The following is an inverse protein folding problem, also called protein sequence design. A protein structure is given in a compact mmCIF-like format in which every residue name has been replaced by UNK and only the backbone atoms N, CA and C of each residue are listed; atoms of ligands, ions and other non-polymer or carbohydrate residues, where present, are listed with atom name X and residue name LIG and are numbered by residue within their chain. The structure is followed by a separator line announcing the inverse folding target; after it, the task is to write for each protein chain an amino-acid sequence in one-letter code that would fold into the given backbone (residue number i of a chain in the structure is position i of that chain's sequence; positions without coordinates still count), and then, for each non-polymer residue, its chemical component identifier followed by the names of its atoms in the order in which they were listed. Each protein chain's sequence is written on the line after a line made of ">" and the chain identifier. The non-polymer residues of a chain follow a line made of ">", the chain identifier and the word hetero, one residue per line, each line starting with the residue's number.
data_IF_441494178406
#
_entry.id   IF_441494178406
#
_cell.length_a   1.000
_cell.length_b   1.000
_cell.length_c   1.000
_cell.angle_alpha   90.00
_cell.angle_beta   90.00
_cell.angle_gamma   90.00
#
_symmetry.space_group_name_H-M   'P 1'
#
loop_
_entity.id
_entity.type
_entity.pdbx_description
1 polymer ?
#
# COMPACT_ATOMS: atom_id res chain seq x y z
N UNK A 1 -22.45 1.54 -44.76
CA UNK A 1 -21.82 1.15 -44.03
C UNK A 1 -20.23 1.14 -44.10
N UNK A 2 -19.95 2.10 -42.95
CA UNK A 2 -18.34 2.46 -42.70
C UNK A 2 -17.50 2.00 -41.66
N UNK A 3 -16.28 1.27 -41.58
CA UNK A 3 -15.62 0.74 -40.35
C UNK A 3 -15.05 1.84 -39.53
N UNK A 4 -14.94 2.94 -39.60
CA UNK A 4 -14.22 3.82 -39.24
C UNK A 4 -14.82 4.45 -37.67
N UNK A 5 -15.94 3.63 -37.08
CA UNK A 5 -16.19 4.30 -35.66
C UNK A 5 -15.73 3.63 -34.71
N UNK A 6 -14.74 2.16 -34.90
CA UNK A 6 -13.77 1.55 -33.62
C UNK A 6 -12.87 2.08 -33.20
N UNK A 7 -11.92 2.52 -34.13
CA UNK A 7 -10.75 2.93 -34.32
C UNK A 7 -10.73 4.10 -33.34
N UNK A 8 -11.49 5.17 -33.08
CA UNK A 8 -11.21 6.55 -32.92
C UNK A 8 -11.29 6.56 -31.04
N UNK A 9 -11.81 5.14 -30.44
CA UNK A 9 -11.46 5.22 -28.85
C UNK A 9 -10.57 4.40 -28.20
N UNK A 10 -9.79 4.02 -29.03
CA UNK A 10 -8.36 3.71 -28.67
C UNK A 10 -7.00 4.62 -28.19
N UNK A 11 -6.82 5.70 -28.99
CA UNK A 11 -5.78 6.49 -28.68
C UNK A 11 -6.13 7.71 -27.94
N UNK A 12 -7.68 8.35 -27.39
CA UNK A 12 -7.63 8.87 -26.15
C UNK A 12 -7.49 8.61 -24.82
N UNK A 13 -7.35 6.85 -24.96
CA UNK A 13 -7.19 5.93 -23.40
C UNK A 13 -5.83 6.07 -22.82
N UNK A 14 -4.32 6.49 -23.77
CA UNK A 14 -3.30 6.24 -23.15
C UNK A 14 -2.84 7.36 -22.16
N UNK A 15 -3.64 8.87 -22.59
CA UNK A 15 -2.74 10.05 -22.15
C UNK A 15 -3.46 10.42 -20.97
N UNK A 16 -4.66 9.63 -19.59
CA UNK A 16 -5.20 9.85 -18.56
C UNK A 16 -4.88 8.58 -17.58
N UNK A 17 -4.47 7.70 -17.84
CA UNK A 17 -3.92 6.98 -16.89
C UNK A 17 -2.66 7.49 -16.04
N UNK A 18 -3.58 8.54 -15.21
CA UNK A 18 -2.87 8.82 -13.93
C UNK A 18 -2.11 7.80 -13.44
N UNK A 19 -1.20 7.12 -13.71
CA UNK A 19 -0.12 5.80 -13.17
C UNK A 19 -0.28 6.79 -12.12
N UNK A 20 -1.43 6.15 -10.68
CA UNK A 20 -1.11 6.01 -9.68
C UNK A 20 -0.01 4.98 -8.81
N UNK A 21 1.13 5.22 -8.89
CA UNK A 21 2.01 4.71 -8.47
C UNK A 21 1.85 4.28 -7.01
N UNK A 22 2.02 3.00 -6.87
CA UNK A 22 1.50 2.52 -5.76
C UNK A 22 2.45 3.29 -4.46
N UNK A 23 1.58 4.05 -3.59
CA UNK A 23 2.48 4.39 -2.34
C UNK A 23 1.85 3.47 -1.30
N UNK A 24 2.94 2.29 -1.43
CA UNK A 24 2.87 1.26 -0.06
C UNK A 24 2.70 2.30 1.25
N UNK A 25 1.82 2.50 2.09
CA UNK A 25 1.88 3.12 3.38
C UNK A 25 2.84 2.51 4.03
N UNK A 26 3.38 3.50 4.87
CA UNK A 26 3.89 3.30 5.86
C UNK A 26 3.23 2.92 7.23
N UNK A 27 3.56 1.33 7.75
CA UNK A 27 2.99 0.94 8.16
C UNK A 27 4.23 1.03 9.79
N UNK A 28 4.14 2.26 10.20
CA UNK A 28 5.28 2.43 11.31
C UNK A 28 4.32 1.39 12.11
N UNK A 29 5.08 0.60 12.39
CA UNK A 29 4.32 0.06 13.75
C UNK A 29 5.66 0.10 15.07
N UNK A 30 5.00 0.84 15.76
CA UNK A 30 6.15 0.76 16.91
C UNK A 30 4.98 1.49 18.17
N UNK A 31 5.14 0.55 19.73
CA UNK A 31 4.36 0.76 21.01
C UNK A 31 4.56 2.35 21.03
N UNK A 32 3.75 3.23 21.33
CA UNK A 32 3.88 4.96 22.18
C UNK A 32 4.72 5.77 21.31
N UNK A 33 4.30 6.27 20.54
CA UNK A 33 4.88 7.81 20.50
C UNK A 33 6.03 7.49 19.10
N UNK A 34 5.80 6.36 18.42
CA UNK A 34 6.65 6.77 16.98
C UNK A 34 6.00 7.43 15.92
N UNK A 35 6.91 8.08 15.10
CA UNK A 35 6.77 9.08 14.31
C UNK A 35 5.94 8.11 13.05
N UNK A 36 4.59 8.67 12.41
CA UNK A 36 3.98 7.73 11.36
C UNK A 36 4.60 8.68 10.11
N UNK A 37 4.73 8.24 8.67
CA UNK A 37 5.07 8.08 7.38
C UNK A 37 3.72 8.82 6.29
N UNK A 38 4.04 9.34 6.19
CA UNK A 38 2.44 9.30 4.63
C UNK A 38 2.99 9.94 3.59
N UNK A 39 2.82 9.47 2.19
CA UNK A 39 3.70 9.71 1.20
C UNK A 39 2.75 10.27 0.34
N UNK A 40 3.12 11.02 -0.45
CA UNK A 40 2.26 11.65 -1.88
C UNK A 40 3.32 11.25 -2.95
N UNK A 41 2.86 11.82 -4.04
CA UNK A 41 3.64 11.25 -5.70
C UNK A 41 4.80 11.22 -5.87
N UNK A 42 5.53 12.52 -5.14
CA UNK A 42 7.16 12.78 -5.32
C UNK A 42 7.33 13.15 -3.81
N UNK A 43 6.62 12.87 -2.83
CA UNK A 43 7.01 13.66 -1.54
C UNK A 43 6.52 12.58 -0.38
N UNK A 44 7.19 12.92 0.57
CA UNK A 44 7.37 11.66 1.96
C UNK A 44 6.96 13.30 3.03
N UNK A 45 6.35 12.24 4.19
CA UNK A 45 5.82 13.21 4.87
C UNK A 45 6.14 12.31 6.14
N UNK A 46 6.64 13.02 7.48
CA UNK A 46 7.21 12.45 8.58
C UNK A 46 6.29 13.09 10.19
N UNK A 47 5.27 12.46 10.79
CA UNK A 47 5.16 13.23 11.57
C UNK A 47 6.19 13.18 12.81
N UNK A 48 6.08 14.64 13.95
CA UNK A 48 6.89 14.53 14.90
C UNK A 48 6.61 13.28 16.07
N UNK A 49 7.27 12.97 16.94
CA UNK A 49 7.16 11.87 18.19
C UNK A 49 6.47 12.93 19.10
N UNK A 50 5.34 13.00 19.87
CA UNK A 50 4.52 13.81 20.44
C UNK A 50 3.60 15.01 19.97
N UNK A 51 4.15 15.97 18.81
CA UNK A 51 3.50 16.63 18.13
C UNK A 51 2.92 16.45 16.81
N UNK A 52 1.85 17.65 17.11
CA UNK A 52 0.81 17.60 15.45
C UNK A 52 1.39 17.68 14.55
N UNK A 53 2.71 17.93 14.29
CA UNK A 53 3.34 18.93 13.22
C UNK A 53 3.79 17.17 12.47
N UNK A 54 3.60 17.66 11.13
CA UNK A 54 4.21 16.84 10.23
C UNK A 54 5.63 17.40 9.15
N UNK A 55 6.01 17.02 8.71
CA UNK A 55 7.27 17.45 8.19
C UNK A 55 7.67 16.93 7.03
N UNK A 56 7.86 17.58 5.51
CA UNK A 56 7.91 16.56 3.99
C UNK A 56 9.58 16.40 4.43
N UNK A 57 10.23 15.48 3.83
CA UNK A 57 11.03 14.80 3.95
C UNK A 57 12.16 14.44 2.20
N UNK A 58 13.03 15.05 2.55
CA UNK A 58 13.35 15.10 1.08
C UNK A 58 14.20 13.35 0.58
N UNK A 59 13.88 13.27 -0.68
CA UNK A 59 14.33 12.35 -1.26
C UNK A 59 15.22 12.41 -2.31
N UNK A 60 15.84 10.90 -2.39
CA UNK A 60 17.58 11.52 -2.86
C UNK A 60 17.53 11.50 -5.00
N UNK A 61 16.05 11.18 -5.16
CA UNK A 61 15.82 12.29 -6.98
C UNK A 61 14.51 12.06 -7.06
N UNK A 62 14.60 12.52 -7.97
CA UNK A 62 12.87 12.88 -9.23
C UNK A 62 11.98 12.02 -9.60
N UNK A 63 10.98 12.02 -9.72
CA UNK A 63 9.67 10.63 -9.88
C UNK A 63 9.09 9.83 -8.81
N UNK A 64 9.00 9.00 -9.45
CA UNK A 64 7.60 8.51 -8.43
C UNK A 64 7.94 7.68 -7.18
N UNK A 65 7.58 7.98 -5.84
CA UNK A 65 8.09 7.12 -4.87
C UNK A 65 6.59 5.92 -4.89
N UNK A 66 7.95 4.52 -4.84
CA UNK A 66 7.04 3.91 -5.34
C UNK A 66 6.34 2.89 -3.66
N UNK A 67 7.08 2.64 -2.60
CA UNK A 67 6.92 2.50 -1.01
C UNK A 67 8.15 3.31 -0.56
N UNK A 68 7.75 3.24 0.82
CA UNK A 68 8.67 3.67 2.20
C UNK A 68 8.03 2.75 3.44
N UNK A 69 9.50 2.23 3.28
CA UNK A 69 9.29 1.49 4.71
C UNK A 69 10.47 1.71 5.86
N UNK A 70 9.67 2.01 6.95
CA UNK A 70 10.64 2.31 8.49
C UNK A 70 10.38 1.04 9.17
N UNK A 71 12.11 0.75 9.69
CA UNK A 71 12.04 -0.42 10.53
C UNK A 71 11.45 0.15 11.93
N UNK A 72 10.97 -1.40 12.23
CA UNK A 72 10.26 -1.25 13.57
C UNK A 72 10.98 -1.24 14.92
N UNK A 73 12.28 -1.56 14.46
CA UNK A 73 13.57 -1.72 15.84
C UNK A 73 14.44 -0.68 15.34
N UNK A 74 14.83 0.12 14.75
CA UNK A 74 15.59 1.05 14.35
C UNK A 74 14.62 2.81 13.75
N UNK A 75 13.95 3.07 14.38
CA UNK A 75 13.25 4.45 13.65
C UNK A 75 14.12 5.61 12.57
N UNK A 76 15.15 5.30 12.68
CA UNK A 76 16.18 5.97 12.19
C UNK A 76 16.76 5.09 10.82
N UNK A 77 16.20 4.00 10.78
CA UNK A 77 16.26 3.21 9.53
C UNK A 77 14.72 3.22 8.43
N UNK A 78 15.26 3.46 7.52
CA UNK A 78 14.22 3.78 6.11
C UNK A 78 14.77 2.83 5.28
N UNK A 79 13.76 2.38 4.06
CA UNK A 79 13.77 1.93 2.73
C UNK A 79 13.09 2.56 2.08
N UNK A 80 13.43 3.25 1.00
CA UNK A 80 12.47 3.74 0.01
C UNK A 80 12.84 3.41 -1.34
N UNK A 81 11.96 2.76 -2.24
CA UNK A 81 11.48 2.51 -3.67
C UNK A 81 11.31 3.48 -4.27
N UNK A 82 12.36 4.30 -5.18
CA UNK A 82 11.84 5.59 -5.96
C UNK A 82 12.53 5.32 -7.60
N UNK A 83 11.61 5.37 -8.40
CA UNK A 83 12.00 5.43 -9.85
C UNK A 83 12.44 4.14 -10.25
N UNK A 84 12.26 2.77 -9.47
CA UNK A 84 12.83 1.85 -9.87
C UNK A 84 14.24 1.27 -8.82
N UNK A 85 14.29 2.64 -8.30
CA UNK A 85 15.64 2.19 -7.61
C UNK A 85 15.49 1.77 -6.14
N UNK A 86 16.55 1.15 -5.09
CA UNK A 86 16.55 1.09 -3.96
C UNK A 86 17.27 1.81 -3.05
N UNK A 87 16.62 2.98 -2.06
CA UNK A 87 17.15 3.60 -1.29
C UNK A 87 16.95 3.13 0.34
N UNK A 88 18.60 3.22 1.00
CA UNK A 88 18.33 3.57 2.66
C UNK A 88 18.81 4.37 3.03
N UNK A 89 17.90 4.98 4.32
CA UNK A 89 18.75 5.84 5.02
C UNK A 89 19.11 5.19 6.32
N UNK A 90 19.77 5.65 7.23
CA UNK A 90 20.21 5.49 8.95
C UNK A 90 20.05 7.03 9.40
N UNK A 91 19.08 7.74 8.94
CA UNK A 91 18.97 9.10 9.86
C UNK A 91 18.02 9.77 9.70
N UNK A 92 17.11 8.93 9.67
CA UNK A 92 15.40 9.64 9.60
C UNK A 92 15.22 10.22 8.48
N UNK A 93 15.82 10.03 7.85
CA UNK A 93 15.85 10.38 6.05
C UNK A 93 16.37 11.42 5.55
N UNK A 94 17.41 12.15 6.21
CA UNK A 94 18.04 13.34 6.88
C UNK A 94 19.84 12.95 5.19
N UNK A 95 19.46 11.33 5.28
CA UNK A 95 20.50 11.39 3.78
C UNK A 95 20.03 9.64 3.62
N UNK A 96 20.30 9.44 2.24
CA UNK A 96 20.15 8.34 1.62
C UNK A 96 21.33 7.89 0.76
N UNK A 97 21.38 6.45 1.11
CA UNK A 97 22.67 5.51 -0.35
C UNK A 97 21.89 4.74 -1.25
N UNK A 98 21.77 4.44 -1.89
CA UNK A 98 21.39 3.11 -2.87
C UNK A 98 22.28 1.90 -2.52
N UNK A 99 20.62 1.30 -2.45
CA UNK A 99 21.53 -0.57 -2.28
C UNK A 99 21.35 -0.88 -3.81
N UNK A 100 22.76 -1.67 -4.71
CA UNK A 100 22.66 -2.00 -5.88
C UNK A 100 21.76 -3.80 -5.53
N UNK A 101 20.70 -3.77 -6.10
CA UNK A 101 20.06 -5.32 -5.84
C UNK A 101 19.99 -5.93 -7.46
N UNK A 102 20.41 -5.61 -8.37
CA UNK A 102 20.30 -6.20 -9.79
C UNK A 102 21.96 -5.49 -10.48
N UNK A 103 21.95 -5.62 -11.96
CA UNK A 103 22.49 -5.30 -12.86
C UNK A 103 22.01 -3.97 -13.56
N UNK A 104 21.18 -3.21 -13.09
CA UNK A 104 20.22 -1.87 -13.40
C UNK A 104 19.29 -1.93 -14.62
N UNK A 105 18.98 -2.83 -14.46
CA UNK A 105 17.41 -3.58 -15.59
C UNK A 105 16.28 -3.96 -14.78
N UNK A 106 16.36 -4.36 -13.55
CA UNK A 106 15.49 -4.62 -12.81
C UNK A 106 15.01 -3.20 -11.88
N UNK A 107 13.13 -2.80 -11.94
CA UNK A 107 12.49 -2.06 -10.95
C UNK A 107 12.41 -2.54 -9.78
N UNK A 108 13.13 -1.77 -8.62
CA UNK A 108 12.53 -1.94 -7.19
C UNK A 108 10.93 -1.12 -7.17
N UNK A 109 10.32 -1.79 -6.59
CA UNK A 109 8.81 -1.31 -6.30
C UNK A 109 7.95 -1.93 -5.07
N UNK A 110 8.67 -2.44 -4.26
CA UNK A 110 8.26 -2.95 -2.88
C UNK A 110 9.88 -3.44 -1.73
N UNK A 111 9.76 -2.60 -0.76
CA UNK A 111 10.51 -3.40 -0.20
C UNK A 111 10.27 -3.38 1.74
N UNK A 112 11.05 -4.23 2.55
CA UNK A 112 10.52 -4.50 3.78
C UNK A 112 11.87 -4.77 4.25
N UNK A 113 11.56 -4.50 5.66
CA UNK A 113 12.74 -5.05 6.89
C UNK A 113 11.30 -5.85 7.37
N UNK A 114 12.77 -7.30 8.04
CA UNK A 114 12.12 -8.77 8.65
C UNK A 114 12.20 -7.44 9.99
N UNK A 115 10.91 -7.41 10.90
CA UNK A 115 10.98 -6.90 12.29
C UNK A 115 11.74 -7.49 13.19
N UNK A 116 12.13 -8.35 13.39
CA UNK A 116 12.93 -9.36 14.21
C UNK A 116 14.51 -9.86 14.16
N UNK A 117 14.89 -9.91 12.46
CA UNK A 117 16.08 -10.35 12.51
C UNK A 117 17.12 -9.34 11.75
N UNK A 118 18.07 -8.43 12.62
CA UNK A 118 18.70 -7.35 11.95
C UNK A 118 19.34 -7.87 10.31
N UNK A 119 19.50 -7.20 9.68
CA UNK A 119 19.59 -7.50 8.31
C UNK A 119 18.79 -8.02 7.32
N UNK A 120 18.27 -8.53 7.85
CA UNK A 120 16.99 -9.73 6.86
C UNK A 120 16.01 -8.70 6.39
N UNK A 121 16.19 -8.18 4.66
CA UNK A 121 15.43 -7.48 4.06
C UNK A 121 14.81 -8.17 3.03
N UNK A 122 13.53 -7.77 2.32
CA UNK A 122 12.93 -8.23 1.02
C UNK A 122 12.34 -7.26 0.11
N UNK A 123 12.56 -7.76 -0.84
CA UNK A 123 11.96 -7.02 -1.56
C UNK A 123 11.91 -7.24 -2.98
N UNK A 124 10.72 -6.66 -3.68
CA UNK A 124 9.89 -7.09 -5.04
C UNK A 124 10.36 -5.89 -6.17
N UNK A 125 10.74 -6.63 -6.76
CA UNK A 125 11.42 -5.85 -8.46
C UNK A 125 10.22 -6.16 -9.69
N UNK A 126 9.82 -5.83 -10.50
CA UNK A 126 9.02 -5.81 -11.88
C UNK A 126 9.01 -7.24 -12.50
N UNK A 127 10.35 -7.97 -11.78
CA UNK A 127 10.69 -9.40 -12.50
C UNK A 127 10.82 -10.40 -11.20
N UNK A 128 10.91 -10.19 -9.87
CA UNK A 128 11.34 -11.32 -8.94
C UNK A 128 10.98 -10.96 -7.27
N UNK A 129 11.03 -11.73 -6.24
CA UNK A 129 11.17 -11.49 -5.52
C UNK A 129 12.42 -12.23 -4.78
N UNK A 130 12.91 -11.33 -4.35
CA UNK A 130 14.57 -11.10 -3.33
C UNK A 130 14.44 -10.70 -2.16
N UNK A 131 15.46 -11.71 -1.57
CA UNK A 131 15.94 -12.22 0.03
C UNK A 131 16.79 -11.52 0.44
N UNK A 132 17.63 -10.69 1.26
CA UNK A 132 19.00 -10.53 1.64
C UNK A 132 19.02 -10.96 3.23
N UNK A 133 19.95 -11.51 3.93
CA UNK A 133 20.41 -11.57 5.16
C UNK A 133 21.38 -10.66 5.78
N UNK A 134 22.12 -9.67 4.85
CA UNK A 134 22.99 -8.97 5.11
C UNK A 134 22.95 -7.35 5.03
N UNK A 135 21.56 -7.19 5.17
CA UNK A 135 21.35 -5.50 5.29
C UNK A 135 21.44 -4.71 3.45
N UNK A 136 21.00 -5.85 2.73
CA UNK A 136 21.05 -5.95 1.27
C UNK A 136 22.34 -5.48 0.34
N UNK A 137 23.44 -6.22 1.53
CA UNK A 137 24.49 -6.26 -0.04
C UNK A 137 24.76 -7.62 -0.85
N UNK A 138 23.93 -8.65 -0.13
CA UNK A 138 23.67 -9.61 -1.39
C UNK A 138 21.95 -10.16 -1.31
N UNK A 139 21.62 -10.48 -2.36
CA UNK A 139 20.25 -10.80 -2.48
C UNK A 139 20.29 -12.19 -3.49
N UNK A 140 19.29 -12.90 -2.71
CA UNK A 140 19.18 -14.38 -3.33
C UNK A 140 17.45 -14.59 -3.66
N UNK A 141 17.37 -14.90 -4.67
CA UNK A 141 15.60 -15.80 -5.45
C UNK A 141 15.30 -16.70 -4.37
N UNK A 142 13.90 -16.31 -4.60
CA UNK A 142 13.26 -18.01 -4.04
C UNK A 142 13.66 -18.93 -4.67
N UNK A 143 13.76 -20.44 -3.79
CA UNK A 143 13.44 -21.53 -4.66
C UNK A 143 12.23 -22.28 -4.35
N UNK A 144 11.30 -22.59 -4.89
CA UNK A 144 10.79 -22.14 -6.68
C UNK A 144 10.59 -20.68 -6.21
N UNK A 145 11.23 -19.98 -8.12
CA UNK A 145 10.81 -18.99 -7.80
C UNK A 145 9.53 -18.33 -7.64
N UNK A 146 9.14 -17.42 -7.12
CA UNK A 146 7.91 -16.81 -6.84
C UNK A 146 7.14 -16.75 -8.39
N UNK A 147 6.27 -17.43 -9.10
CA UNK A 147 6.10 -16.11 -10.31
C UNK A 147 4.42 -15.22 -10.20
N UNK A 148 5.02 -14.39 -11.22
CA UNK A 148 3.87 -13.24 -11.22
C UNK A 148 3.98 -12.50 -12.82
N UNK A 149 2.80 -12.44 -13.41
CA UNK A 149 2.02 -11.82 -14.39
C UNK A 149 2.50 -10.38 -14.34
N UNK A 150 1.66 -9.88 -13.24
CA UNK A 150 0.98 -8.35 -12.89
C UNK A 150 1.84 -7.83 -11.86
N UNK A 151 2.52 -6.69 -11.92
CA UNK A 151 3.07 -5.56 -11.56
C UNK A 151 3.09 -5.82 -9.73
N UNK A 152 4.00 -5.93 -8.85
CA UNK A 152 3.89 -6.32 -7.70
C UNK A 152 3.61 -4.90 -7.18
N UNK A 153 2.97 -4.95 -5.99
CA UNK A 153 2.07 -3.67 -5.09
C UNK A 153 2.77 -3.47 -3.76
N UNK A 154 2.92 -4.69 -3.10
CA UNK A 154 3.17 -4.46 -1.63
C UNK A 154 4.31 -5.40 -1.19
N UNK A 155 4.54 -5.57 -0.25
CA UNK A 155 5.93 -6.85 0.51
C UNK A 155 5.14 -6.32 2.16
N UNK A 156 4.18 -6.75 3.00
CA UNK A 156 3.88 -6.51 4.42
C UNK A 156 4.83 -8.02 5.05
N UNK A 157 4.88 -7.81 6.51
CA UNK A 157 5.74 -8.71 7.37
C UNK A 157 5.29 -8.27 8.66
N UNK A 158 4.41 -8.81 9.19
CA UNK A 158 3.42 -8.56 10.15
C UNK A 158 4.51 -9.43 11.84
N UNK A 159 4.81 -8.39 12.60
CA UNK A 159 5.51 -8.21 13.73
C UNK A 159 5.38 -9.49 14.76
N UNK A 160 3.53 -9.81 14.39
CA UNK A 160 3.21 -10.67 15.60
C UNK A 160 3.42 -12.15 15.27
N UNK A 161 3.80 -12.21 13.68
CA UNK A 161 4.21 -13.65 12.86
C UNK A 161 5.06 -13.28 12.24
N UNK A 162 6.47 -12.78 12.32
CA UNK A 162 7.12 -12.19 11.45
C UNK A 162 7.80 -13.70 10.65
N UNK A 163 7.64 -15.04 10.78
CA UNK A 163 7.85 -15.96 9.76
C UNK A 163 6.62 -15.35 8.45
N UNK A 164 5.71 -15.03 8.60
CA UNK A 164 4.40 -14.65 7.61
C UNK A 164 5.18 -13.91 6.82
N UNK A 165 5.14 -14.06 5.15
CA UNK A 165 4.85 -12.69 4.45
C UNK A 165 3.90 -12.59 3.66
N UNK A 166 3.03 -11.00 3.13
CA UNK A 166 2.25 -11.15 2.41
C UNK A 166 2.41 -10.28 1.20
N UNK A 167 2.15 -10.62 -0.02
CA UNK A 167 2.83 -9.85 -0.94
C UNK A 167 1.65 -9.72 -1.96
N UNK A 168 1.62 -8.33 -2.40
CA UNK A 168 0.34 -8.02 -3.39
C UNK A 168 0.76 -7.78 -4.52
N UNK A 169 -0.32 -8.31 -5.61
CA UNK A 169 0.32 -7.73 -7.43
C UNK A 169 -1.27 -6.90 -7.67
N UNK A 170 -0.85 -5.94 -8.93
CA UNK A 170 -1.78 -5.76 -9.38
C UNK A 170 -3.23 -7.17 -10.00
N UNK A 171 -2.66 -7.82 -10.14
CA UNK A 171 -3.32 -8.59 -11.10
C UNK A 171 -3.67 -10.50 -10.69
N UNK A 172 -2.46 -11.04 -10.28
CA UNK A 172 -2.62 -12.14 -9.53
C UNK A 172 -2.70 -12.16 -8.14
N UNK A 173 -3.36 -11.27 -7.27
CA UNK A 173 -3.50 -11.25 -6.43
C UNK A 173 -2.54 -11.31 -5.28
N UNK A 174 -2.82 -11.93 -4.30
CA UNK A 174 -2.03 -12.27 -2.83
C UNK A 174 -1.39 -13.43 -3.02
N UNK A 175 -0.43 -13.35 -2.37
CA UNK A 175 0.73 -14.82 -2.06
C UNK A 175 0.78 -14.54 -0.83
N UNK A 176 1.39 -15.61 -0.22
CA UNK A 176 1.17 -15.63 1.61
C UNK A 176 2.68 -16.64 1.40
N UNK A 177 3.77 -16.33 2.83
CA UNK A 177 4.75 -17.03 2.58
C UNK A 177 4.25 -17.39 3.97
N UNK A 178 4.35 -18.68 4.93
CA UNK A 178 4.77 -18.60 6.46
C UNK A 178 6.11 -19.25 6.68
N UNK A 179 7.22 -18.88 6.15
CA UNK A 179 8.79 -19.34 6.04
C UNK A 179 9.86 -18.58 5.43
N UNK A 180 9.05 -17.22 5.77
CA UNK A 180 10.54 -16.14 5.98
C UNK A 180 10.36 -15.87 3.98
N UNK A 181 9.46 -15.93 2.91
CA UNK A 181 9.70 -15.76 1.86
C UNK A 181 10.36 -17.00 0.90
N UNK A 182 10.70 -17.97 1.76
CA UNK A 182 11.01 -19.63 0.95
C UNK A 182 10.28 -19.91 -0.13
N UNK A 183 8.99 -20.17 0.30
CA UNK A 183 7.72 -20.72 -0.56
C UNK A 183 6.55 -19.74 -0.43
N UNK A 184 5.92 -19.77 -0.78
CA UNK A 184 4.86 -18.86 -1.70
C UNK A 184 3.47 -19.66 -2.19
N UNK A 185 2.28 -19.34 -1.72
CA UNK A 185 0.99 -20.24 -2.26
C UNK A 185 0.00 -18.37 -2.51
N UNK A 186 -0.52 -18.68 -3.38
CA UNK A 186 -1.55 -17.90 -3.65
C UNK A 186 -3.23 -17.61 -2.67
N UNK A 187 -3.57 -16.84 -2.42
CA UNK A 187 -4.76 -16.57 -1.25
C UNK A 187 -5.57 -15.69 -1.48
N UNK A 188 -5.97 -16.18 -2.77
CA UNK A 188 -6.95 -15.26 -3.59
C UNK A 188 -8.65 -15.78 -2.93
N UNK A 189 -9.28 -16.87 -2.56
CA UNK A 189 -10.25 -17.54 -2.10
C UNK A 189 -11.34 -16.38 -2.11
N UNK A 190 -12.41 -16.03 -2.38
CA UNK A 190 -13.36 -15.59 -2.55
C UNK A 190 -13.24 -13.70 -3.21
N UNK A 191 -11.97 -13.88 -3.45
CA UNK A 191 -11.59 -12.34 -3.79
C UNK A 191 -12.48 -12.25 -5.62
N UNK A 192 -12.82 -11.16 -5.90
CA UNK A 192 -13.36 -11.05 -7.30
C UNK A 192 -12.08 -11.17 -8.04
N UNK A 193 -12.46 -11.68 -9.79
CA UNK A 193 -12.03 -11.55 -10.88
C UNK A 193 -11.96 -9.79 -11.02
N UNK A 194 -10.83 -10.02 -12.00
CA UNK A 194 -10.56 -8.61 -12.70
C UNK A 194 -11.87 -8.14 -14.24
N UNK A 195 -11.56 -6.59 -14.63
CA UNK A 195 -12.37 -6.34 -15.48
C UNK A 195 -11.21 -6.71 -16.52
N UNK A 196 -11.06 -7.79 -16.82
CA UNK A 196 -9.90 -8.28 -18.12
C UNK A 196 -9.35 -9.72 -18.18
N UNK A 197 -8.27 -9.44 -18.62
CA UNK A 197 -7.29 -10.60 -18.78
C UNK A 197 -6.63 -11.11 -17.29
N UNK A 198 -6.65 -10.21 -15.80
CA UNK A 198 -6.17 -10.65 -14.62
C UNK A 198 -6.93 -11.62 -13.92
N UNK A 199 -6.14 -12.29 -13.35
CA UNK A 199 -7.71 -13.57 -12.47
C UNK A 199 -7.86 -12.89 -11.07
N UNK A 200 -7.36 -11.55 -10.90
CA UNK A 200 -8.01 -11.69 -9.45
C UNK A 200 -7.95 -9.45 -10.12
N UNK A 201 -8.66 -8.94 -9.35
CA UNK A 201 -9.10 -7.75 -9.69
C UNK A 201 -7.81 -6.53 -8.61
N UNK A 202 -7.00 -5.96 -9.23
CA UNK A 202 -6.13 -5.28 -8.23
C UNK A 202 -6.01 -4.84 -7.19
N UNK A 203 -5.26 -5.43 -6.22
CA UNK A 203 -5.45 -5.15 -4.70
C UNK A 203 -4.82 -3.58 -4.66
N UNK A 204 -4.89 -2.51 -3.71
CA UNK A 204 -4.82 -1.36 -3.92
C UNK A 204 -4.28 -1.16 -2.86
N UNK A 205 -4.44 -1.93 -2.17
CA UNK A 205 -4.05 -1.48 -0.29
C UNK A 205 -4.51 -2.86 0.09
N UNK A 206 -3.72 -2.91 1.28
CA UNK A 206 -3.81 -3.85 2.21
C UNK A 206 -3.52 -3.38 3.93
N UNK A 207 -4.47 -3.49 4.82
CA UNK A 207 -4.60 -3.40 6.23
C UNK A 207 -4.34 -4.48 7.25
N UNK A 208 -3.35 -4.86 7.63
CA UNK A 208 -3.48 -6.03 8.64
C UNK A 208 -3.85 -5.93 10.05
N UNK A 209 -4.14 -6.78 10.76
CA UNK A 209 -4.60 -6.08 12.32
C UNK A 209 -3.32 -7.00 12.70
N UNK A 210 -2.75 -5.74 13.79
CA UNK A 210 -1.74 -5.67 14.47
C UNK A 210 -1.03 -6.86 15.16
N UNK A 211 -2.23 -7.61 15.95
CA UNK A 211 -1.25 -8.36 17.21
C UNK A 211 -2.69 -9.76 16.44
N UNK A 212 -3.02 -9.95 14.97
CA UNK A 212 -3.71 -11.30 14.73
C UNK A 212 -3.72 -11.22 13.39
N UNK A 213 -2.55 -11.33 12.69
CA UNK A 213 -2.00 -11.24 11.37
C UNK A 213 -3.21 -12.12 10.28
N UNK A 214 -3.91 -13.28 10.75
CA UNK A 214 -5.24 -13.87 10.25
C UNK A 214 -5.74 -13.37 9.71
N UNK A 215 -6.12 -11.83 10.60
CA UNK A 215 -7.04 -10.91 10.36
C UNK A 215 -6.72 -9.97 9.15
N UNK A 216 -7.14 -9.42 8.01
CA UNK A 216 -6.79 -8.69 7.68
C UNK A 216 -8.17 -8.09 6.09
N UNK A 217 -7.41 -6.68 5.76
CA UNK A 217 -8.35 -6.04 4.83
C UNK A 217 -7.83 -5.56 3.53
N UNK A 218 -8.43 -5.68 2.48
CA UNK A 218 -7.75 -5.68 1.16
C UNK A 218 -9.24 -4.85 0.28
N UNK A 219 -8.32 -3.63 -0.33
CA UNK A 219 -9.08 -2.73 -0.95
C UNK A 219 -9.26 -3.22 -2.18
N UNK A 220 -9.97 -3.39 -3.23
CA UNK A 220 -10.16 -4.04 -4.58
C UNK A 220 -10.54 -3.00 -5.42
N UNK A 221 -9.65 -3.07 -6.80
CA UNK A 221 -10.45 -1.81 -7.55
C UNK A 221 -11.36 -2.11 -8.26
N UNK A 222 -12.44 -1.42 -7.78
CA UNK A 222 -13.52 -1.13 -8.23
C UNK A 222 -15.35 -2.21 -7.51
N UNK A 223 -14.32 -3.47 -6.97
CA UNK A 223 -15.03 -4.19 -6.27
C UNK A 223 -15.46 -3.67 -4.82
N UNK A 224 -14.87 -3.35 -3.89
CA UNK A 224 -14.85 -2.50 -2.49
C UNK A 224 -14.22 -3.49 -1.71
N UNK A 225 -13.88 -3.10 -0.03
CA UNK A 225 -13.64 -3.77 0.92
C UNK A 225 -13.40 -5.30 1.11
N UNK A 226 -12.74 -6.05 1.30
CA UNK A 226 -12.70 -7.49 1.62
C UNK A 226 -11.81 -7.53 2.88
N UNK A 227 -12.49 -8.73 3.95
CA UNK A 227 -12.02 -8.92 4.53
C UNK A 227 -11.70 -10.70 5.01
N UNK A 228 -10.65 -11.21 5.69
CA UNK A 228 -10.42 -12.83 5.86
C UNK A 228 -10.29 -12.45 7.63
N UNK A 229 -10.08 -13.73 8.10
CA UNK A 229 -9.88 -13.91 9.12
C UNK A 229 -9.44 -15.29 9.81
N UNK A 230 -9.02 -15.77 8.46
CA UNK A 230 -7.92 -17.14 8.77
C UNK A 230 -6.80 -17.07 8.26
N UNK A 231 -6.02 -15.69 7.42
CA UNK A 231 -5.18 -15.61 7.33
C UNK A 231 -4.82 -15.59 5.42
N UNK A 232 -5.95 -15.68 5.03
CA UNK A 232 -6.36 -15.39 3.44
C UNK A 232 -6.80 -17.24 3.17
N UNK A 233 -7.40 -17.77 3.17
CA UNK A 233 -7.74 -18.96 3.56
C UNK A 233 -9.25 -18.73 2.70
N UNK A 234 -10.23 -17.67 3.11
CA UNK A 234 -11.26 -17.24 2.44
C UNK A 234 -11.43 -15.55 3.17
N UNK A 235 -11.79 -14.88 1.48
CA UNK A 235 -12.34 -13.35 1.39
C UNK A 235 -13.80 -13.40 1.51
N UNK A 236 -14.19 -12.46 2.52
CA UNK A 236 -15.38 -12.27 2.48
C UNK A 236 -15.66 -10.48 2.12
N UNK A 237 -16.89 -10.10 1.54
CA UNK A 237 -16.82 -8.61 1.37
C UNK A 237 -17.71 -8.27 2.24
N UNK A 238 -16.92 -6.41 2.78
CA UNK A 238 -17.31 -6.15 4.38
C UNK A 238 -17.53 -4.61 3.64
N UNK A 239 -18.19 -3.94 3.00
CA UNK A 239 -18.10 -2.95 1.82
C UNK A 239 -19.42 -2.09 2.45
N UNK A 240 -20.50 -2.63 3.03
CA UNK A 240 -21.78 -1.98 3.38
C UNK A 240 -21.67 -0.72 3.81
N UNK A 241 -22.46 0.25 3.26
CA UNK A 241 -22.92 1.93 2.88
C UNK A 241 -21.41 2.45 2.46
N UNK A 242 -20.41 1.65 1.52
CA UNK A 242 -19.65 2.46 0.94
C UNK A 242 -20.30 2.47 -0.57
N UNK A 243 -19.52 3.70 -1.17
CA UNK A 243 -20.45 4.15 -2.74
C UNK A 243 -19.64 3.11 -4.29
N UNK A 244 -19.96 1.78 -3.93
CA UNK A 244 -19.10 1.15 -4.58
C UNK A 244 -20.04 0.85 -6.31
N UNK A 245 -19.57 1.54 -6.87
CA UNK A 245 -20.47 1.42 -8.12
C UNK A 245 -19.23 1.39 -9.19
N UNK A 246 -19.43 -0.24 -10.04
CA UNK A 246 -18.45 -0.32 -11.19
C UNK A 246 -18.26 0.59 -12.12
N UNK A 247 -19.82 1.10 -12.96
CA UNK A 247 -19.96 1.91 -14.00
C UNK A 247 -19.69 3.22 -13.55
N UNK A 248 -20.01 3.74 -12.39
CA UNK A 248 -18.70 5.25 -12.26
C UNK A 248 -17.18 4.86 -11.71
N UNK A 249 -17.04 3.58 -11.59
CA UNK A 249 -15.64 3.67 -10.94
C UNK A 249 -14.96 3.96 -10.13
N UNK A 250 -16.29 3.99 -9.17
CA UNK A 250 -16.01 4.32 -7.31
C UNK A 250 -14.70 3.12 -7.09
N UNK A 251 -13.21 3.71 -6.86
CA UNK A 251 -12.13 3.23 -5.94
C UNK A 251 -12.18 3.13 -4.89
N UNK A 252 -11.50 1.99 -3.73
CA UNK A 252 -11.24 2.46 -2.37
C UNK A 252 -10.10 2.16 -2.94
N UNK A 253 -9.25 3.29 -2.56
CA UNK A 253 -7.92 3.01 -3.01
C UNK A 253 -6.52 3.14 -1.56
N UNK A 254 -7.06 3.65 -0.78
CA UNK A 254 -6.49 3.81 0.67
C UNK A 254 -7.04 2.96 1.47
N UNK A 255 -6.88 2.18 2.48
CA UNK A 255 -7.14 1.18 3.90
C UNK A 255 -6.17 1.66 4.97
N UNK A 256 -6.81 1.96 6.35
CA UNK A 256 -5.74 2.34 7.18
C UNK A 256 -6.69 1.41 8.43
N UNK A 257 -5.46 1.21 8.98
CA UNK A 257 -6.65 0.38 10.60
C UNK A 257 -5.71 0.32 11.70
N UNK A 258 -6.95 1.03 12.58
CA UNK A 258 -6.27 1.52 13.81
C UNK A 258 -5.07 0.63 14.71
N UNK A 259 -4.19 0.79 14.88
CA UNK A 259 -3.36 0.23 15.89
C UNK A 259 -3.54 -0.55 16.99
N UNK A 260 -3.95 0.85 18.08
CA UNK A 260 -4.72 -0.09 19.14
C UNK A 260 -6.29 0.09 19.18
N UNK A 261 -7.00 0.01 18.41
CA UNK A 261 -8.37 -0.09 17.78
C UNK A 261 -9.06 -0.80 17.02
N UNK A 262 -8.21 -2.00 16.54
CA UNK A 262 -8.09 -2.53 15.13
C UNK A 262 -9.62 -3.06 14.54
N UNK A 263 -10.51 -2.28 15.86
CA UNK A 263 -12.08 -2.48 14.96
C UNK A 263 -12.77 -1.68 14.06
N UNK A 264 -11.35 -0.25 14.23
CA UNK A 264 -11.97 0.85 13.39
C UNK A 264 -11.10 0.60 12.21
N UNK A 265 -11.85 1.28 11.03
CA UNK A 265 -11.02 1.16 9.84
C UNK A 265 -11.23 2.34 8.87
N UNK A 266 -10.27 2.85 8.04
CA UNK A 266 -10.42 4.29 7.50
C UNK A 266 -10.21 3.85 5.89
N UNK A 267 -11.16 4.07 5.27
CA UNK A 267 -11.11 3.62 3.44
C UNK A 267 -10.91 5.29 2.75
N UNK A 268 -10.13 5.70 2.16
CA UNK A 268 -10.58 6.64 1.03
C UNK A 268 -10.65 5.93 -0.12
N UNK A 269 -12.15 6.44 -0.58
CA UNK A 269 -12.87 5.88 -1.64
C UNK A 269 -12.78 7.12 -2.86
N UNK A 270 -12.34 7.17 -4.48
CA UNK A 270 -12.15 8.16 -5.06
C UNK A 270 -13.21 7.60 -6.21
N UNK A 271 -13.55 9.13 -7.10
CA UNK A 271 -14.75 9.32 -7.53
C UNK A 271 -14.30 9.55 -8.91
N UNK A 272 -13.34 9.13 -10.00
CA UNK A 272 -13.20 9.86 -11.11
C UNK A 272 -13.80 9.42 -11.95
N UNK A 273 -14.66 10.35 -12.76
CA UNK A 273 -15.82 10.27 -13.89
C UNK A 273 -15.08 11.03 -15.11
N UNK A 274 -15.30 10.49 -16.49
CA UNK A 274 -14.70 10.95 -17.36
C UNK A 274 -13.56 12.05 -17.74
N UNK A 275 -12.37 11.33 -17.07
CA UNK A 275 -11.48 12.01 -16.96
C UNK A 275 -11.02 13.25 -15.80
N UNK A 276 -12.22 13.87 -14.90
CA UNK A 276 -11.76 15.04 -14.15
C UNK A 276 -12.20 14.25 -12.81
N UNK A 277 -11.44 14.79 -11.89
CA UNK A 277 -10.78 14.41 -10.47
C UNK A 277 -12.17 15.23 -9.22
N UNK A 278 -13.39 14.18 -9.13
CA UNK A 278 -14.78 14.87 -8.38
C UNK A 278 -14.47 15.15 -7.40
N UNK A 279 -13.82 14.14 -6.77
CA UNK A 279 -14.59 14.18 -4.94
C UNK A 279 -13.53 12.70 -4.48
N UNK A 280 -12.90 12.79 -3.25
CA UNK A 280 -12.51 11.99 -2.55
C UNK A 280 -13.35 11.41 -1.40
N UNK A 281 -14.10 10.88 -1.23
CA UNK A 281 -14.88 10.48 0.50
C UNK A 281 -13.66 9.73 1.40
N UNK A 282 -14.30 9.77 2.44
CA UNK A 282 -13.21 9.16 3.59
C UNK A 282 -14.36 8.59 4.56
N UNK A 283 -14.30 7.17 4.59
CA UNK A 283 -15.04 6.85 5.24
C UNK A 283 -14.13 6.23 6.72
N UNK A 284 -15.41 5.71 7.52
CA UNK A 284 -14.70 5.34 8.65
C UNK A 284 -15.94 3.69 9.08
N UNK A 285 -15.10 2.82 9.54
CA UNK A 285 -15.94 1.30 10.28
C UNK A 285 -15.29 1.31 11.34
N UNK A 286 -16.34 1.35 12.72
CA UNK A 286 -15.99 1.01 14.00
C UNK A 286 -16.60 -0.43 14.22
N UNK A 287 -16.97 -1.11 13.64
CA UNK A 287 -17.64 -2.61 13.65
C UNK A 287 -17.01 -3.73 12.65
N UNK A 288 -15.35 -3.09 12.56
CA UNK A 288 -14.29 -4.25 11.84
C UNK A 288 -14.59 -4.48 10.06
N UNK A 289 -15.22 -3.23 9.72
CA UNK A 289 -15.68 -3.24 7.96
C UNK A 289 -16.92 -3.99 7.74
N UNK A 290 -17.82 -4.03 9.05
CA UNK A 290 -19.45 -4.49 8.58
C UNK A 290 -19.89 -3.50 7.96
N UNK A 291 -19.96 -1.86 8.61
CA UNK A 291 -20.75 -0.75 8.68
C UNK A 291 -19.70 0.13 8.21
N UNK A 292 -19.52 0.89 7.05
CA UNK A 292 -18.94 2.06 7.07
C UNK A 292 -19.99 3.79 6.78
N UNK A 293 -19.61 4.65 7.09
CA UNK A 293 -19.88 5.98 7.71
C UNK A 293 -19.14 7.16 6.63
N UNK A 294 -19.40 7.89 5.75
CA UNK A 294 -18.52 9.10 5.60
C UNK A 294 -18.37 10.01 6.36
N UNK A 295 -17.19 10.01 6.72
CA UNK A 295 -16.67 10.51 7.70
C UNK A 295 -16.07 12.11 7.44
N UNK A 296 -16.21 12.68 6.23
CA UNK A 296 -14.90 13.65 5.52
C UNK A 296 -14.72 13.53 4.23
N UNK A 297 -14.25 14.51 3.44
CA UNK A 297 -14.20 14.90 1.72
C UNK A 297 -13.31 15.30 1.58
N UNK A 298 -12.40 15.30 0.08
CA UNK A 298 -11.50 16.12 -0.09
C UNK A 298 -11.92 16.19 -1.46
N UNK A 299 -11.75 17.78 -2.19
CA UNK A 299 -12.17 17.85 -3.65
C UNK A 299 -10.58 17.32 -4.39
N UNK A 300 -9.75 16.93 -3.56
CA UNK A 300 -8.42 16.72 -4.18
C UNK A 300 -7.85 15.28 -4.08
N UNK A 301 -7.70 14.39 -4.47
CA UNK A 301 -6.83 13.08 -4.39
C UNK A 301 -6.45 12.47 -3.03
N UNK A 302 -6.98 11.53 -2.59
CA UNK A 302 -6.22 11.60 -1.56
C UNK A 302 -5.08 10.66 -1.90
N UNK A 303 -3.71 10.71 -1.17
CA UNK A 303 -2.59 9.33 -2.05
C UNK A 303 -2.27 8.85 -0.77
N UNK A 304 -2.76 9.29 0.85
CA UNK A 304 -2.30 7.82 2.15
C UNK A 304 -3.34 8.89 2.93
N UNK A 305 -3.74 7.40 3.79
CA UNK A 305 -4.90 8.07 5.11
C UNK A 305 -4.09 7.07 6.08
N UNK A 306 -4.07 8.15 7.47
CA UNK A 306 -3.94 7.21 8.24
C UNK A 306 -4.49 8.02 9.31
N UNK A 307 -4.54 7.23 10.84
CA UNK A 307 -5.51 7.48 12.13
C UNK A 307 -4.74 8.22 12.81
N UNK A 308 -5.07 9.62 13.11
CA UNK A 308 -4.38 10.78 13.98
C UNK A 308 -4.05 10.49 15.16
N UNK A 309 -2.89 10.65 15.71
CA UNK A 309 -2.68 10.39 17.53
C UNK A 309 -4.00 11.17 18.15
N UNK A 310 -4.16 10.65 19.18
CA UNK A 310 -5.58 10.60 19.65
C UNK A 310 -5.97 12.07 19.91
N UNK A 311 -4.92 12.93 20.06
CA UNK A 311 -5.15 14.33 20.32
C UNK A 311 -5.24 15.57 19.47
N UNK A 312 -5.03 15.25 18.36
CA UNK A 312 -5.19 15.91 16.69
C UNK A 312 -6.00 15.92 16.14
N UNK A 313 -6.74 14.91 16.15
CA UNK A 313 -8.38 14.40 15.19
C UNK A 313 -8.77 12.91 14.53
N UNK A 314 -9.77 12.70 13.94
CA UNK A 314 -10.17 10.99 13.46
C UNK A 314 -9.08 10.81 12.40
N UNK A 315 -8.40 11.53 11.93
CA UNK A 315 -7.49 11.29 10.25
C UNK A 315 -6.30 12.30 10.27
N UNK A 316 -5.71 11.95 10.01
CA UNK A 316 -4.60 12.89 8.75
C UNK A 316 -4.51 11.84 7.24
N UNK A 317 -4.42 12.96 6.36
CA UNK A 317 -4.73 12.94 4.77
C UNK A 317 -3.52 13.43 4.18
N UNK A 318 -3.13 12.46 3.22
CA UNK A 318 -1.90 13.69 2.32
C UNK A 318 -2.85 13.68 0.28
N UNK A 319 -2.95 14.79 0.43
CA UNK A 319 -3.21 15.19 -1.06
C UNK A 319 -2.46 15.67 -1.73
N UNK A 320 -2.05 15.98 -3.61
CA UNK A 320 -1.46 16.49 -4.05
C UNK A 320 -0.77 17.59 -3.60
N UNK A 321 -2.02 18.23 -2.26
CA UNK A 321 -1.30 19.63 -1.99
C UNK A 321 -0.65 19.70 -0.47
N UNK A 322 -0.94 18.89 0.10
CA UNK A 322 -0.42 18.47 1.29
C UNK A 322 -1.03 18.05 1.77
N UNK A 323 -0.78 17.90 3.67
CA UNK A 323 -1.47 17.36 4.72
C UNK A 323 -2.61 17.94 4.95
N UNK A 324 -3.68 17.17 5.06
CA UNK A 324 -5.06 17.69 5.45
C UNK A 324 -5.39 17.01 6.87
N UNK A 325 -5.89 17.62 8.04
CA UNK A 325 -6.63 16.55 8.91
C UNK A 325 -7.71 17.06 9.20
N UNK A 326 -8.16 15.96 9.36
CA UNK A 326 -9.70 15.95 9.34
C UNK A 326 -9.69 15.63 10.91
N UNK A 327 -10.29 17.03 11.32
CA UNK A 327 -10.96 16.99 13.09
C UNK A 327 -12.52 16.04 12.92
N UNK A 328 -12.55 15.82 14.05
CA UNK A 328 -13.57 15.29 14.58
C UNK A 328 -15.24 16.10 14.09
#
# INVERSE_FOLDING_TARGET
>A
MNINSKLFWLTRFSLFMIFFVSVAAVNAQGPGGSRKALLGHNSVWLSSPGRSDWAPLSVPGQGPVESLVRDTRDPNRLLLCQNGQLHISQDSGRSWNNIVFDSGTEKATAAAFHPTKPGMLFLATNQRFLISSDSGQSWTSTKPALTFKWQPRSIHVPPAKPSRIYFTTRGDGIFRSDDEGKSWRGINSGLPGAIGAAPVAPVESVAIHPSNPDVMYVAIEAKGVYKTTDGGGRWNRVSNGLPINVTRRTFPWKLAIDQQKPNRLLVAASWPVHSEWVKTAIFLSVDAGRNWKEVGTSQKPVLDIGFAPENIGLAVIVTEDGLVNLSR
#
